data_IF_739420005553
#
_entry.id   IF_739420005553
#
_cell.length_a   1.000
_cell.length_b   1.000
_cell.length_c   1.000
_cell.angle_alpha   90.00
_cell.angle_beta   90.00
_cell.angle_gamma   90.00
#
_symmetry.space_group_name_H-M   'P 1'
#
loop_
_entity.id
_entity.type
_entity.pdbx_description
1 polymer ?
#
# COMPACT_ATOMS: atom_id res chain seq x y z
N UNK A 1 -29.58 8.58 -17.16
CA UNK A 1 -29.63 6.94 -16.42
C UNK A 1 -28.30 6.41 -17.24
N UNK A 2 -27.24 5.85 -16.68
CA UNK A 2 -26.42 5.01 -16.83
C UNK A 2 -26.43 3.70 -16.79
N UNK A 3 -25.81 2.58 -17.27
CA UNK A 3 -25.63 1.44 -16.80
C UNK A 3 -25.00 1.14 -16.49
N UNK A 4 -23.57 0.51 -15.11
CA UNK A 4 -22.95 -0.36 -14.46
C UNK A 4 -23.03 -1.74 -14.50
N UNK A 5 -22.03 -2.29 -14.84
CA UNK A 5 -21.72 -3.85 -14.92
C UNK A 5 -20.65 -4.28 -13.89
N UNK A 6 -21.30 -5.29 -12.82
CA UNK A 6 -20.91 -5.89 -11.99
C UNK A 6 -20.38 -7.14 -11.56
N UNK A 7 -19.16 -7.65 -11.51
CA UNK A 7 -19.10 -9.06 -11.14
C UNK A 7 -19.42 -9.20 -9.60
N UNK A 8 -20.43 -10.46 -8.99
CA UNK A 8 -21.43 -10.87 -8.15
C UNK A 8 -20.10 -10.98 -7.23
N UNK A 9 -20.37 -11.99 -5.63
CA UNK A 9 -19.13 -11.97 -4.93
C UNK A 9 -19.27 -13.74 -5.32
N UNK A 10 -20.55 -14.09 -6.02
CA UNK A 10 -20.83 -15.52 -6.79
C UNK A 10 -19.88 -15.39 -8.09
N UNK A 11 -19.34 -14.27 -8.47
CA UNK A 11 -19.46 -14.66 -9.75
C UNK A 11 -20.08 -14.22 -10.71
N UNK A 12 -21.86 -14.15 -10.68
CA UNK A 12 -22.51 -14.02 -11.98
C UNK A 12 -22.34 -12.14 -12.16
N UNK A 13 -22.83 -12.28 -13.76
CA UNK A 13 -22.98 -10.77 -14.14
C UNK A 13 -24.03 -10.17 -14.15
N UNK A 14 -23.83 -9.12 -13.18
CA UNK A 14 -25.32 -8.02 -12.92
C UNK A 14 -25.23 -6.94 -13.51
N UNK A 15 -26.19 -6.53 -14.43
CA UNK A 15 -26.21 -4.83 -14.32
C UNK A 15 -27.35 -3.85 -13.91
N UNK A 16 -26.57 -2.95 -13.60
CA UNK A 16 -27.51 -2.33 -12.74
C UNK A 16 -27.73 -0.77 -13.29
N UNK A 17 -28.94 -0.71 -13.24
CA UNK A 17 -28.99 0.99 -13.65
C UNK A 17 -29.02 1.65 -12.67
N UNK A 18 -28.29 2.97 -12.93
CA UNK A 18 -28.04 4.22 -12.13
C UNK A 18 -28.46 5.66 -12.93
N UNK A 19 -29.50 6.12 -12.02
CA UNK A 19 -30.06 7.42 -12.66
C UNK A 19 -29.70 8.43 -13.25
N UNK A 20 -28.17 8.78 -12.63
CA UNK A 20 -27.70 10.21 -12.68
C UNK A 20 -26.07 9.70 -12.63
N UNK A 21 -25.26 10.80 -13.14
CA UNK A 21 -23.96 10.30 -13.48
C UNK A 21 -23.34 10.69 -11.51
N UNK A 22 -23.90 11.39 -11.22
CA UNK A 22 -23.42 11.76 -9.82
C UNK A 22 -23.60 10.82 -8.81
N UNK A 23 -24.72 10.05 -8.74
CA UNK A 23 -25.27 8.81 -8.09
C UNK A 23 -24.25 7.35 -8.26
N UNK A 24 -23.26 7.56 -9.36
CA UNK A 24 -22.50 6.04 -9.71
C UNK A 24 -21.50 5.43 -8.55
N UNK A 25 -21.14 6.90 -8.13
CA UNK A 25 -20.04 6.66 -7.40
C UNK A 25 -20.75 5.72 -5.39
N UNK A 26 -21.99 6.34 -5.41
CA UNK A 26 -22.78 5.84 -4.18
C UNK A 26 -23.40 4.20 -4.84
N UNK A 27 -23.74 4.00 -5.95
CA UNK A 27 -24.19 2.66 -6.43
C UNK A 27 -22.96 2.06 -6.13
N UNK A 28 -21.64 2.57 -7.22
CA UNK A 28 -20.43 1.14 -6.81
C UNK A 28 -19.91 0.93 -4.81
N UNK A 29 -19.83 2.11 -4.29
CA UNK A 29 -19.98 1.66 -2.75
C UNK A 29 -20.72 0.87 -2.14
N UNK A 30 -22.04 1.33 -2.38
CA UNK A 30 -23.53 -0.05 -1.85
C UNK A 30 -22.98 -1.45 -2.60
N UNK A 31 -22.87 -2.13 -3.73
CA UNK A 31 -22.41 -3.02 -4.01
C UNK A 31 -20.89 -3.37 -3.84
N UNK A 32 -20.18 -2.42 -3.47
CA UNK A 32 -18.61 -2.62 -3.31
C UNK A 32 -18.69 -3.07 -2.03
N UNK A 33 -19.48 -2.62 -0.93
CA UNK A 33 -19.21 -3.71 0.37
C UNK A 33 -20.23 -4.87 0.35
N UNK A 34 -20.79 -5.28 -0.75
CA UNK A 34 -21.12 -6.90 -0.51
C UNK A 34 -20.16 -7.65 -1.26
N UNK A 35 -18.87 -6.98 -1.02
CA UNK A 35 -17.30 -7.53 -2.48
C UNK A 35 -17.82 -7.46 -3.76
N UNK A 36 -19.07 -6.68 -4.23
CA UNK A 36 -19.55 -6.70 -5.77
C UNK A 36 -18.31 -5.98 -6.35
N UNK A 37 -17.85 -6.38 -7.70
CA UNK A 37 -16.96 -5.75 -8.34
C UNK A 37 -17.09 -5.06 -9.99
N UNK A 38 -16.60 -3.89 -10.47
CA UNK A 38 -16.44 -3.95 -11.41
C UNK A 38 -15.61 -3.38 -12.47
N UNK A 39 -15.42 -4.29 -13.97
CA UNK A 39 -14.23 -4.17 -14.76
C UNK A 39 -12.71 -5.04 -13.98
N UNK A 40 -11.91 -4.84 -14.28
CA UNK A 40 -10.66 -5.95 -14.04
C UNK A 40 -9.47 -4.96 -13.19
N UNK A 41 -8.85 -5.30 -12.69
CA UNK A 41 -7.97 -4.37 -11.68
C UNK A 41 -6.99 -4.20 -12.50
N UNK A 42 -6.83 -2.83 -13.22
CA UNK A 42 -5.68 -2.44 -14.29
C UNK A 42 -4.67 -3.36 -14.62
N UNK A 43 -3.43 -3.44 -15.16
CA UNK A 43 -2.12 -3.65 -15.64
C UNK A 43 -1.19 -2.84 -14.13
N UNK A 44 -0.07 -3.47 -13.62
CA UNK A 44 -0.01 -2.30 -12.19
C UNK A 44 -0.92 -1.75 -10.83
N UNK A 45 -1.59 -2.45 -10.83
CA UNK A 45 -2.86 -2.07 -9.94
C UNK A 45 -3.33 -1.00 -10.43
N UNK A 46 -5.02 -0.66 -9.46
CA UNK A 46 -5.06 1.15 -9.63
C UNK A 46 -4.41 1.77 -9.21
N UNK A 47 -4.53 3.51 -9.80
CA UNK A 47 -3.10 4.40 -9.24
C UNK A 47 -3.98 5.72 -8.59
N UNK A 48 -3.91 5.79 -7.96
CA UNK A 48 -4.90 6.48 -6.91
C UNK A 48 -3.43 7.87 -5.98
N UNK A 49 -4.46 9.17 -5.69
CA UNK A 49 -3.40 9.98 -5.45
C UNK A 49 -2.86 9.46 -3.69
N UNK A 50 -1.28 9.69 -3.28
CA UNK A 50 -0.87 9.18 -2.57
C UNK A 50 -1.54 9.98 -1.09
N UNK A 51 -2.45 11.68 -1.03
CA UNK A 51 -2.65 11.57 0.09
C UNK A 51 -4.42 11.39 0.35
N UNK A 52 -4.67 10.17 -0.59
CA UNK A 52 -6.01 9.16 -0.68
C UNK A 52 -5.96 7.89 0.39
N UNK A 53 -4.53 7.56 0.83
CA UNK A 53 -4.13 6.33 1.36
C UNK A 53 -4.94 6.24 2.63
N UNK A 54 -4.79 7.17 3.55
CA UNK A 54 -4.70 7.02 4.73
C UNK A 54 -6.73 6.44 5.18
N UNK A 55 -7.35 7.06 4.06
CA UNK A 55 -8.97 7.34 4.54
C UNK A 55 -9.89 7.17 3.25
N UNK A 56 -8.87 6.04 2.20
CA UNK A 56 -9.42 5.70 1.10
C UNK A 56 -10.38 4.75 1.29
N UNK A 57 -12.14 4.79 0.22
CA UNK A 57 -12.87 3.98 0.55
C UNK A 57 -12.36 2.20 -0.28
N UNK A 58 -11.94 1.62 0.44
CA UNK A 58 -12.22 0.15 -0.17
C UNK A 58 -13.16 -0.34 -0.65
N UNK A 59 -14.41 0.15 -0.64
CA UNK A 59 -16.12 -0.36 -1.28
C UNK A 59 -15.90 -0.40 -2.20
N UNK A 60 -15.26 1.35 -2.97
CA UNK A 60 -14.96 1.73 -4.33
C UNK A 60 -14.55 0.76 -5.25
N UNK A 61 -13.96 -0.25 -4.77
CA UNK A 61 -13.30 -1.08 -5.78
C UNK A 61 -14.08 -2.60 -5.17
N UNK A 62 -14.68 -2.64 -4.78
CA UNK A 62 -15.13 -4.03 -4.05
C UNK A 62 -14.51 -4.67 -2.57
N UNK A 63 -12.99 -3.84 -2.44
CA UNK A 63 -12.61 -4.50 -1.36
C UNK A 63 -12.53 -3.80 -0.02
N UNK A 64 -12.03 -4.19 1.27
CA UNK A 64 -12.50 -4.44 2.29
C UNK A 64 -11.22 -4.67 3.64
N UNK A 65 -10.94 -3.48 4.63
CA UNK A 65 -10.02 -3.73 5.44
C UNK A 65 -10.12 -4.86 6.13
N UNK A 66 -9.55 -5.81 6.82
CA UNK A 66 -9.24 -6.90 7.37
C UNK A 66 -7.67 -6.98 8.37
N UNK A 67 -8.14 -7.11 9.64
CA UNK A 67 -7.49 -7.51 10.68
C UNK A 67 -6.85 -9.40 10.76
N UNK A 68 -5.70 -9.62 10.51
CA UNK A 68 -5.33 -10.95 10.40
C UNK A 68 -4.94 -11.19 12.11
N UNK A 69 -5.08 -12.61 12.49
CA UNK A 69 -5.15 -13.18 13.49
C UNK A 69 -3.61 -12.87 14.64
N UNK A 70 -2.69 -12.55 13.40
CA UNK A 70 -1.29 -12.12 13.76
C UNK A 70 -1.45 -10.38 14.05
N UNK A 71 -2.21 -9.94 13.93
CA UNK A 71 -2.70 -8.21 14.05
C UNK A 71 -2.20 -7.50 13.18
N UNK A 72 -2.19 -8.08 11.63
CA UNK A 72 -1.61 -7.20 10.42
C UNK A 72 -2.58 -6.62 9.51
N UNK A 73 -3.38 -5.37 9.60
CA UNK A 73 -3.60 -5.18 8.29
C UNK A 73 -3.65 -5.22 6.91
N UNK A 74 -4.65 -6.08 6.29
CA UNK A 74 -4.43 -6.59 4.68
C UNK A 74 -5.68 -5.95 4.04
N UNK A 75 -5.95 -5.84 2.92
CA UNK A 75 -6.70 -5.55 2.10
C UNK A 75 -7.02 -6.67 1.61
N UNK A 76 -8.78 -6.85 2.00
CA UNK A 76 -9.12 -8.25 0.78
C UNK A 76 -9.74 -7.35 -0.17
N UNK A 77 -10.33 -8.50 -1.64
CA UNK A 77 -10.43 -8.33 -2.36
C UNK A 77 -10.18 -9.61 -3.28
N UNK A 78 -11.73 -10.08 -4.18
CA UNK A 78 -11.84 -11.15 -4.70
C UNK A 78 -11.29 -12.79 -3.75
N UNK A 79 -11.53 -12.21 -2.47
CA UNK A 79 -10.87 -13.17 -2.19
C UNK A 79 -9.37 -13.78 -1.82
N UNK A 80 -8.50 -12.67 -2.06
CA UNK A 80 -6.96 -12.83 -2.13
C UNK A 80 -6.87 -10.80 -0.68
N UNK A 81 -5.89 -11.54 -0.30
CA UNK A 81 -5.37 -10.80 0.83
C UNK A 81 -3.99 -9.93 0.36
N UNK A 82 -4.07 -8.64 0.34
CA UNK A 82 -2.93 -7.73 -0.12
C UNK A 82 -2.79 -6.73 0.95
N UNK A 83 -1.21 -7.00 0.82
CA UNK A 83 -0.18 -6.14 2.12
C UNK A 83 0.62 -4.54 1.30
N UNK A 84 0.23 -3.86 2.66
CA UNK A 84 0.44 -2.72 2.42
C UNK A 84 2.10 -2.75 2.14
N UNK A 85 2.94 -1.87 1.09
CA UNK A 85 4.30 -1.98 1.37
C UNK A 85 4.42 -0.35 1.04
N UNK A 86 5.73 0.42 1.96
CA UNK A 86 5.93 1.30 1.68
C UNK A 86 7.02 1.19 0.63
N UNK A 87 7.21 2.18 -0.20
CA UNK A 87 8.24 2.23 -1.22
C UNK A 87 8.67 4.13 -1.31
N UNK A 88 9.96 3.84 -1.16
CA UNK A 88 10.67 4.84 -0.97
C UNK A 88 10.62 5.65 -2.18
N UNK A 89 11.09 7.34 -1.96
CA UNK A 89 11.00 8.62 -3.37
C UNK A 89 12.50 7.70 -3.81
N UNK A 90 12.82 7.15 -5.05
CA UNK A 90 13.40 7.10 -5.93
C UNK A 90 14.47 8.26 -6.52
N UNK A 91 15.43 8.99 -6.14
CA UNK A 91 15.86 9.99 -6.86
C UNK A 91 17.40 9.68 -7.31
N UNK A 92 16.84 9.24 -8.69
CA UNK A 92 18.18 8.83 -9.59
C UNK A 92 18.43 9.80 -10.83
N UNK A 93 19.72 9.51 -11.35
CA UNK A 93 19.85 10.72 -12.61
C UNK A 93 19.11 10.23 -13.82
N UNK A 94 18.67 8.81 -13.22
CA UNK A 94 17.92 8.33 -14.66
C UNK A 94 16.34 8.34 -14.86
N UNK A 95 15.88 8.32 -13.15
CA UNK A 95 14.25 8.62 -12.71
C UNK A 95 14.20 8.98 -11.03
N UNK A 96 13.29 10.07 -11.49
CA UNK A 96 13.09 10.56 -10.06
C UNK A 96 11.38 10.23 -9.92
N UNK A 97 10.81 9.29 -8.78
CA UNK A 97 9.83 8.80 -8.36
C UNK A 97 9.22 9.11 -6.80
N UNK A 98 8.27 9.90 -6.86
CA UNK A 98 8.13 10.32 -5.69
C UNK A 98 7.79 9.06 -4.39
N UNK A 99 7.84 9.04 -3.18
CA UNK A 99 7.27 8.05 -1.99
C UNK A 99 6.05 7.33 -2.46
N UNK A 100 5.28 6.14 -2.70
CA UNK A 100 4.43 5.84 -2.72
C UNK A 100 3.64 4.77 -1.38
N UNK A 101 2.81 3.96 -1.08
CA UNK A 101 2.09 2.81 -0.95
C UNK A 101 1.57 1.96 -1.94
N UNK A 102 2.18 1.24 -2.04
CA UNK A 102 1.73 -0.29 -2.79
C UNK A 102 0.84 -1.52 -2.17
N UNK A 103 -0.30 -1.81 -2.43
CA UNK A 103 -1.01 -2.76 -1.87
C UNK A 103 -0.59 -3.84 -2.89
N UNK A 104 -0.32 -4.99 -2.91
CA UNK A 104 0.38 -6.17 -3.43
C UNK A 104 0.73 -7.41 -2.64
N UNK A 105 0.78 -8.31 -3.62
CA UNK A 105 0.53 -9.87 -2.92
C UNK A 105 1.74 -11.19 -3.77
N UNK A 106 1.96 -11.80 -2.79
CA UNK A 106 2.90 -12.59 -3.89
C UNK A 106 2.11 -13.01 -5.37
N UNK A 107 2.66 -13.30 -6.57
CA UNK A 107 2.08 -14.06 -7.62
C UNK A 107 1.59 -15.19 -7.47
N UNK A 108 0.59 -16.11 -7.46
CA UNK A 108 0.22 -17.61 -7.69
C UNK A 108 0.49 -18.13 -9.09
N UNK A 109 0.18 -19.57 -9.14
CA UNK A 109 0.56 -20.29 -10.38
C UNK A 109 -0.60 -20.23 -11.26
N UNK A 110 -1.84 -19.37 -10.85
CA UNK A 110 -2.95 -19.66 -11.21
C UNK A 110 -3.37 -17.82 -11.52
N UNK A 111 -2.50 -17.18 -11.62
CA UNK A 111 -2.31 -15.80 -12.00
C UNK A 111 -2.36 -15.48 -13.07
N UNK A 112 -2.64 -14.76 -14.56
CA UNK A 112 -2.44 -15.04 -15.55
C UNK A 112 -1.20 -13.88 -15.76
N UNK A 113 -0.18 -14.14 -16.28
CA UNK A 113 1.01 -13.43 -17.05
C UNK A 113 0.61 -12.05 -16.84
N UNK A 114 0.26 -11.56 -17.55
CA UNK A 114 -0.40 -10.17 -17.58
C UNK A 114 -0.56 -8.98 -16.60
N UNK A 115 -0.64 -9.93 -14.86
CA UNK A 115 -1.00 -9.24 -14.02
C UNK A 115 0.33 -9.66 -12.97
N UNK A 116 0.93 -10.40 -13.84
CA UNK A 116 2.18 -10.45 -12.77
C UNK A 116 3.62 -9.60 -12.75
N UNK A 117 3.69 -9.18 -12.02
CA UNK A 117 5.31 -8.02 -11.73
C UNK A 117 6.31 -8.80 -11.61
N UNK A 118 7.09 -8.28 -12.32
CA UNK A 118 8.29 -8.91 -12.38
C UNK A 118 9.18 -7.91 -10.83
N UNK A 119 9.70 -8.77 -9.95
CA UNK A 119 10.55 -7.70 -9.17
C UNK A 119 12.10 -8.19 -9.23
N UNK A 120 13.25 -7.27 -8.43
CA UNK A 120 14.24 -7.78 -8.08
C UNK A 120 14.00 -8.79 -7.54
N UNK A 121 14.90 -10.01 -8.41
CA UNK A 121 14.68 -11.45 -7.91
C UNK A 121 13.84 -12.83 -8.62
N UNK A 122 13.72 -13.87 -7.41
CA UNK A 122 12.87 -14.64 -8.19
C UNK A 122 11.05 -14.00 -8.18
N UNK A 123 10.47 -13.45 -7.56
CA UNK A 123 9.68 -13.08 -6.50
C UNK A 123 8.75 -12.10 -8.19
N UNK A 124 7.83 -12.71 -8.22
CA UNK A 124 6.83 -11.95 -8.66
C UNK A 124 5.57 -11.72 -7.98
N UNK A 125 4.70 -10.15 -7.95
CA UNK A 125 4.00 -9.64 -7.20
C UNK A 125 2.83 -9.62 -8.37
N UNK A 126 1.92 -9.69 -7.47
CA UNK A 126 0.50 -8.68 -8.46
C UNK A 126 -0.47 -7.48 -7.24
N UNK A 127 -0.40 -6.73 -7.89
CA UNK A 127 -0.74 -5.71 -7.29
C UNK A 127 -2.14 -4.55 -7.62
N UNK A 128 -2.41 -4.29 -5.94
CA UNK A 128 -3.85 -4.09 -6.26
C UNK A 128 -3.69 -2.63 -6.37
N UNK A 129 -3.05 -1.95 -5.56
CA UNK A 129 -3.43 -0.59 -6.02
C UNK A 129 -2.15 0.11 -5.71
N UNK A 130 -1.81 1.50 -6.07
CA UNK A 130 -0.69 1.93 -5.48
C UNK A 130 -1.07 3.47 -5.17
N UNK A 131 -0.87 3.90 -4.35
CA UNK A 131 -1.01 5.47 -3.80
C UNK A 131 0.06 6.46 -4.22
N UNK A 132 0.07 7.31 -5.02
CA UNK A 132 1.90 8.21 -5.51
C UNK A 132 1.05 9.42 -6.00
N UNK A 133 1.73 10.26 -5.81
CA UNK A 133 1.94 11.90 -5.88
C UNK A 133 0.36 11.94 -6.25
N UNK A 134 0.52 13.13 -7.41
CA UNK A 134 -1.69 13.47 -7.67
C UNK A 134 -1.80 14.38 -6.78
N UNK A 135 -3.12 15.21 -6.50
CA UNK A 135 -3.80 15.89 -5.26
C UNK A 135 -4.69 14.93 -4.89
N UNK A 136 -5.27 14.88 -3.57
CA UNK A 136 -6.42 14.18 -2.92
C UNK A 136 -7.78 14.43 -3.87
N UNK A 137 -8.54 13.46 -4.04
CA UNK A 137 -9.75 13.62 -4.03
C UNK A 137 -10.77 13.24 -3.19
N UNK A 138 -11.69 14.13 -2.71
CA UNK A 138 -12.71 13.62 -1.83
C UNK A 138 -13.85 12.36 -2.04
N UNK A 139 -13.76 12.69 -3.08
CA UNK A 139 -14.85 11.52 -4.15
C UNK A 139 -14.07 10.11 -3.46
N UNK A 140 -12.93 9.51 -2.97
CA UNK A 140 -12.48 8.53 -2.74
C UNK A 140 -12.07 8.41 -1.68
N UNK A 141 -12.56 9.33 -0.81
CA UNK A 141 -12.59 9.09 0.77
C UNK A 141 -13.54 8.63 1.45
N UNK A 142 -13.31 7.57 2.63
CA UNK A 142 -14.89 7.03 3.02
C UNK A 142 -15.93 8.47 3.52
N UNK A 143 -16.92 8.20 3.26
CA UNK A 143 -17.87 9.40 3.51
C UNK A 143 -18.27 9.38 5.05
N UNK A 144 -17.77 10.72 5.42
CA UNK A 144 -17.80 11.55 6.72
C UNK A 144 -16.34 10.79 7.94
N UNK A 145 -15.57 10.47 6.77
CA UNK A 145 -14.08 10.57 7.00
C UNK A 145 -13.63 11.77 6.86
N UNK A 146 -13.54 12.70 8.26
CA UNK A 146 -12.76 13.94 8.11
C UNK A 146 -11.13 13.67 7.76
N UNK A 147 -10.58 14.46 6.27
CA UNK A 147 -9.24 14.00 6.45
C UNK A 147 -8.42 14.07 7.55
N UNK A 148 -7.25 13.35 7.48
CA UNK A 148 -6.21 13.21 8.47
C UNK A 148 -5.42 14.68 8.35
N UNK A 149 -5.73 15.83 8.82
CA UNK A 149 -4.94 16.72 8.39
C UNK A 149 -3.23 16.51 8.81
N UNK A 150 -2.87 16.69 7.54
CA UNK A 150 -1.81 16.44 7.62
C UNK A 150 -0.97 17.32 9.03
N UNK A 151 -0.53 16.44 10.00
CA UNK A 151 0.36 16.41 10.62
C UNK A 151 1.64 17.14 10.61
N UNK A 152 2.15 18.11 11.84
CA UNK A 152 3.46 18.75 11.23
C UNK A 152 4.29 17.30 11.06
N UNK A 153 4.98 17.04 10.00
CA UNK A 153 5.99 16.72 9.98
C UNK A 153 6.82 16.56 10.89
N UNK A 154 7.66 15.50 11.88
CA UNK A 154 8.62 15.63 13.07
C UNK A 154 9.94 16.18 12.25
N UNK A 155 10.37 17.15 12.48
CA UNK A 155 11.37 17.98 12.04
C UNK A 155 12.78 16.48 12.19
N UNK A 156 13.90 16.57 11.61
CA UNK A 156 15.21 15.66 11.34
C UNK A 156 15.51 15.91 13.06
N UNK A 157 15.89 14.88 13.72
CA UNK A 157 16.32 14.93 15.04
C UNK A 157 17.98 15.00 14.72
N UNK A 158 18.02 16.44 14.91
CA UNK A 158 19.61 16.78 15.22
C UNK A 158 20.64 15.51 15.65
N UNK A 159 21.47 15.21 14.45
CA UNK A 159 21.89 14.31 15.12
C UNK A 159 22.98 14.58 16.64
N UNK A 160 23.18 13.74 17.55
CA UNK A 160 23.77 13.62 18.80
C UNK A 160 24.61 13.14 18.70
N UNK A 161 26.19 14.48 18.23
CA UNK A 161 27.93 14.03 18.16
C UNK A 161 27.94 13.41 19.27
N UNK A 162 28.58 11.67 19.01
CA UNK A 162 29.28 11.46 19.74
C UNK A 162 30.57 11.37 20.30
N UNK A 163 30.72 12.44 21.48
CA UNK A 163 31.88 12.45 22.38
C UNK A 163 32.97 11.37 21.88
N UNK A 164 34.20 11.21 21.49
CA UNK A 164 35.32 10.50 21.25
C UNK A 164 36.06 10.01 22.98
N UNK A 165 35.27 8.93 23.69
CA UNK A 165 36.25 8.54 24.69
C UNK A 165 37.60 8.36 24.94
N UNK A 166 38.45 9.04 25.46
CA UNK A 166 39.83 8.78 25.52
C UNK A 166 40.11 7.99 26.40
N UNK A 167 40.87 7.09 25.65
CA UNK A 167 41.27 5.30 26.50
C UNK A 167 42.77 5.61 27.46
N UNK A 168 42.96 5.36 28.62
CA UNK A 168 44.13 5.57 29.00
C UNK A 168 45.02 4.68 28.63
N UNK A 169 46.19 4.77 28.78
CA UNK A 169 47.43 4.11 28.41
C UNK A 169 48.05 3.16 29.12
N UNK A 170 48.26 2.01 28.39
CA UNK A 170 49.05 0.60 28.73
C UNK A 170 50.06 0.30 29.77
N UNK A 171 49.85 0.15 30.51
CA UNK A 171 51.19 -0.24 31.63
C UNK A 171 52.13 -1.70 31.15
N UNK A 172 53.45 -1.03 31.53
CA UNK A 172 54.40 -2.18 30.91
C UNK A 172 55.08 -2.97 31.46
N UNK A 173 55.16 -4.24 30.98
CA UNK A 173 55.05 -5.61 31.17
C UNK A 173 56.87 -5.70 32.05
N UNK A 174 56.83 -6.54 33.07
CA UNK A 174 57.68 -7.20 33.98
C UNK A 174 57.94 -8.46 33.89
N UNK A 175 58.86 -9.03 33.32
CA UNK A 175 59.51 -10.65 32.89
C UNK A 175 59.48 -10.92 34.55
N UNK A 176 59.27 -12.04 34.74
CA UNK A 176 60.32 -13.00 35.42
C UNK A 176 60.45 -14.51 35.12
N UNK A 177 61.48 -14.77 35.43
CA UNK A 177 61.90 -16.08 34.90
C UNK A 177 60.94 -17.26 35.69
N UNK A 178 61.14 -18.52 34.92
CA UNK A 178 60.56 -20.16 35.34
C UNK A 178 62.13 -20.27 36.73
N UNK A 179 62.19 -21.59 37.51
CA UNK A 179 61.43 -22.86 36.63
C UNK A 179 61.18 -23.76 37.61
N UNK A 180 60.66 -24.94 36.92
CA UNK A 180 60.30 -26.51 37.49
C UNK A 180 59.00 -26.91 37.86
#
# INVERSE_FOLDING_TARGET
MLHIEFITDLGARVTVDVESADKLLDVQRQYGRLGWTTGDIPSGGYQFPFDNEPDFDWNLIGARKWTSPDGEELIIHRGHAYRRRELEAVDSRKMKLPAAVKYSRGAKNTDPEHVREKADGEFEYVTLAIFRGGKRQDRYATPGSRPASAGPRPAPAAASRAQPQTRPAAAAVADEETPF
#
